data_IF_593003202816
#
_entry.id   IF_593003202816
#
_cell.length_a   1.000
_cell.length_b   1.000
_cell.length_c   1.000
_cell.angle_alpha   90.00
_cell.angle_beta   90.00
_cell.angle_gamma   90.00
#
_symmetry.space_group_name_H-M   'P 1'
#
loop_
_entity.id
_entity.type
_entity.pdbx_description
1 polymer ?
#
# COMPACT_ATOMS: atom_id res chain seq x y z
N UNK A 1 -12.46 -65.21 -3.77
CA UNK A 1 -12.63 -63.61 -2.96
C UNK A 1 -11.52 -63.32 -2.18
N UNK A 2 -10.88 -62.46 -3.54
CA UNK A 2 -9.70 -61.61 -2.71
C UNK A 2 -9.77 -59.95 -2.26
N UNK A 3 -9.99 -59.58 -1.53
CA UNK A 3 -9.94 -58.23 -1.44
C UNK A 3 -9.37 -57.45 -1.83
N UNK A 4 -9.15 -56.19 -2.27
CA UNK A 4 -9.06 -55.34 -2.34
C UNK A 4 -8.11 -54.29 -1.36
N UNK A 5 -6.97 -53.94 -0.84
CA UNK A 5 -6.97 -53.19 0.19
C UNK A 5 -7.44 -51.53 -0.93
N UNK A 6 -7.55 -50.75 -0.33
CA UNK A 6 -7.58 -49.28 -0.82
C UNK A 6 -6.34 -48.59 -0.32
N UNK A 7 -5.69 -48.26 -1.66
CA UNK A 7 -4.69 -47.45 -1.56
C UNK A 7 -4.82 -45.98 -0.76
N UNK A 8 -4.55 -45.47 0.65
CA UNK A 8 -4.59 -44.61 0.92
C UNK A 8 -3.72 -43.32 0.29
N UNK A 9 -4.59 -42.77 -0.43
CA UNK A 9 -4.21 -41.47 -1.23
C UNK A 9 -3.29 -40.49 -0.20
N UNK A 10 -2.34 -40.11 0.65
CA UNK A 10 -1.42 -39.44 1.09
C UNK A 10 -2.00 -38.13 0.64
N UNK A 11 -2.87 -37.10 0.44
CA UNK A 11 -2.99 -36.14 0.21
C UNK A 11 -1.82 -35.08 0.64
N UNK A 12 -0.66 -35.30 -1.12
CA UNK A 12 0.49 -34.15 -0.40
C UNK A 12 0.15 -32.84 -0.29
N UNK A 13 0.20 -32.49 1.04
CA UNK A 13 0.31 -30.87 1.84
C UNK A 13 1.55 -30.45 0.98
N UNK A 14 0.78 -29.61 0.52
CA UNK A 14 2.33 -28.68 -0.99
C UNK A 14 3.98 -28.57 0.32
N UNK A 15 4.63 -28.87 -0.42
CA UNK A 15 6.34 -29.19 0.29
C UNK A 15 6.28 -28.02 1.15
N UNK A 16 6.23 -28.52 2.57
CA UNK A 16 6.90 -27.06 3.36
C UNK A 16 8.54 -26.51 2.81
N UNK A 17 8.43 -25.45 2.40
CA UNK A 17 9.42 -24.26 1.92
C UNK A 17 10.31 -24.54 3.18
N UNK A 18 11.57 -24.89 3.56
CA UNK A 18 12.63 -24.50 4.36
C UNK A 18 12.92 -23.56 3.92
N UNK A 19 13.75 -22.65 5.05
CA UNK A 19 14.19 -21.53 4.74
C UNK A 19 15.73 -22.13 4.37
N UNK A 20 16.89 -21.25 3.44
CA UNK A 20 17.84 -21.86 3.01
C UNK A 20 19.12 -21.92 4.72
N UNK A 21 18.40 -21.13 5.67
CA UNK A 21 19.24 -20.75 6.49
C UNK A 21 18.24 -20.16 7.66
N UNK A 22 18.86 -20.80 8.52
CA UNK A 22 18.38 -20.60 9.87
C UNK A 22 17.45 -19.14 10.57
N UNK A 23 16.49 -19.19 10.80
CA UNK A 23 15.78 -17.71 10.66
C UNK A 23 16.62 -16.52 11.84
N UNK A 24 17.32 -16.90 12.47
CA UNK A 24 17.61 -16.17 13.85
C UNK A 24 18.92 -15.11 12.67
N UNK A 25 19.74 -16.28 11.80
CA UNK A 25 20.66 -15.55 10.77
C UNK A 25 20.36 -14.25 9.95
N UNK A 26 18.83 -14.66 9.67
CA UNK A 26 18.41 -13.51 8.48
C UNK A 26 17.55 -12.39 9.61
N UNK A 27 17.71 -12.58 11.14
CA UNK A 27 16.98 -11.22 11.65
C UNK A 27 18.01 -10.71 12.46
N UNK A 28 19.16 -11.64 12.64
CA UNK A 28 20.60 -10.78 12.80
C UNK A 28 21.29 -10.04 11.38
N UNK A 29 21.35 -10.79 10.53
CA UNK A 29 21.85 -10.40 8.98
C UNK A 29 21.09 -9.02 9.18
N UNK A 30 19.96 -9.03 8.83
CA UNK A 30 19.11 -7.79 8.51
C UNK A 30 19.35 -6.44 9.21
N UNK A 31 19.04 -7.05 10.89
CA UNK A 31 18.93 -6.10 11.79
C UNK A 31 20.60 -5.21 12.04
N UNK A 32 21.72 -6.03 11.95
CA UNK A 32 22.87 -5.80 11.63
C UNK A 32 23.19 -4.94 10.69
N UNK A 33 22.75 -4.92 9.22
CA UNK A 33 22.43 -4.77 7.79
C UNK A 33 22.25 -2.43 8.17
N UNK A 34 20.94 -2.65 9.22
CA UNK A 34 19.93 -1.39 9.39
C UNK A 34 21.00 -0.67 10.69
N UNK A 35 21.90 -0.95 11.24
CA UNK A 35 23.29 -0.69 12.30
C UNK A 35 23.77 -0.14 11.90
N UNK A 36 24.49 -0.48 10.97
CA UNK A 36 25.47 -0.50 10.49
C UNK A 36 25.48 0.13 9.61
N UNK A 37 23.83 0.36 8.35
CA UNK A 37 23.88 1.36 7.72
C UNK A 37 23.89 2.66 8.48
N UNK A 38 23.21 2.87 9.67
CA UNK A 38 22.98 3.92 10.56
C UNK A 38 23.88 4.56 11.14
N UNK A 39 25.02 3.78 11.52
CA UNK A 39 26.44 4.37 11.90
C UNK A 39 27.34 4.54 10.71
N UNK A 40 27.31 3.88 9.67
CA UNK A 40 27.87 4.53 8.81
C UNK A 40 27.46 6.64 8.36
N UNK A 41 25.68 6.52 8.00
CA UNK A 41 25.72 7.65 7.95
C UNK A 41 26.04 8.62 9.43
N UNK A 42 26.12 8.16 10.57
CA UNK A 42 26.27 8.80 11.57
C UNK A 42 27.95 8.97 11.60
N UNK A 43 28.87 8.46 10.59
CA UNK A 43 30.04 8.74 10.88
C UNK A 43 30.81 9.75 9.45
N UNK A 44 29.72 8.99 8.70
CA UNK A 44 30.96 9.61 7.24
C UNK A 44 29.71 10.82 6.38
N UNK A 45 28.35 11.05 6.95
CA UNK A 45 27.53 11.59 5.96
C UNK A 45 27.54 13.34 7.18
N UNK A 46 27.99 13.93 6.32
CA UNK A 46 28.52 15.24 6.74
C UNK A 46 27.05 15.88 6.56
N UNK A 47 26.35 16.79 7.34
CA UNK A 47 24.87 16.89 7.28
C UNK A 47 24.44 18.07 6.26
N UNK A 48 25.50 18.62 5.79
CA UNK A 48 24.66 19.56 4.59
C UNK A 48 24.48 18.98 3.26
N UNK A 49 26.15 18.59 2.99
CA UNK A 49 26.02 18.48 1.44
C UNK A 49 25.43 17.12 0.97
N UNK A 50 24.98 15.78 2.11
CA UNK A 50 24.65 14.71 1.39
C UNK A 50 22.99 14.69 1.02
N UNK A 51 22.68 15.90 1.67
CA UNK A 51 21.08 16.19 2.27
C UNK A 51 20.83 16.71 0.74
N UNK A 52 21.69 18.23 0.41
CA UNK A 52 21.42 18.41 -0.81
C UNK A 52 22.10 17.88 -2.18
N UNK A 53 22.50 16.81 -2.30
CA UNK A 53 23.17 16.03 -3.17
C UNK A 53 21.49 15.36 -3.47
N UNK A 54 20.79 14.45 -2.27
CA UNK A 54 19.45 13.82 -2.26
C UNK A 54 18.32 14.15 -2.70
N UNK A 55 18.62 15.80 -3.03
CA UNK A 55 17.53 16.34 -3.20
C UNK A 55 17.56 17.20 -4.69
N UNK A 56 18.52 16.70 -5.42
CA UNK A 56 18.42 17.07 -7.08
C UNK A 56 17.59 16.15 -7.48
N UNK A 57 17.38 17.10 -7.99
CA UNK A 57 15.76 16.40 -9.08
C UNK A 57 16.30 17.27 -10.66
N UNK A 58 16.02 16.46 -11.85
CA UNK A 58 15.94 16.74 -12.85
C UNK A 58 14.58 16.95 -13.69
N UNK A 59 14.09 18.37 -14.00
CA UNK A 59 13.06 18.24 -15.03
C UNK A 59 13.21 17.39 -16.31
N UNK A 60 12.07 16.81 -16.38
CA UNK A 60 12.39 16.10 -17.42
C UNK A 60 11.32 16.74 -19.02
N UNK A 61 10.43 17.33 -18.47
CA UNK A 61 9.30 18.43 -19.51
C UNK A 61 10.65 19.59 -20.16
N UNK A 62 11.85 19.66 -19.69
CA UNK A 62 12.61 20.97 -19.70
C UNK A 62 12.92 20.38 -21.88
N UNK A 63 12.86 18.74 -21.81
CA UNK A 63 13.45 18.32 -22.83
C UNK A 63 12.13 18.24 -24.45
N UNK A 64 12.23 18.96 -25.62
CA UNK A 64 10.83 18.91 -26.55
C UNK A 64 10.38 18.15 -26.52
N UNK A 65 11.09 16.70 -27.11
CA UNK A 65 10.20 15.72 -27.06
C UNK A 65 9.57 15.12 -26.36
N UNK A 66 9.98 14.97 -24.91
CA UNK A 66 9.05 14.47 -23.95
C UNK A 66 7.77 15.65 -23.92
N UNK A 67 8.26 16.52 -23.85
CA UNK A 67 7.34 17.73 -23.59
C UNK A 67 5.97 17.38 -24.71
N UNK A 68 6.67 17.53 -26.05
CA UNK A 68 5.24 17.22 -27.06
C UNK A 68 4.32 15.97 -26.59
N UNK A 69 5.05 15.03 -26.25
CA UNK A 69 4.79 13.77 -26.25
C UNK A 69 3.98 13.46 -24.96
N UNK A 70 3.59 14.20 -24.04
CA UNK A 70 3.13 13.95 -22.85
C UNK A 70 2.09 13.98 -22.77
N UNK A 71 1.08 15.21 -23.43
CA UNK A 71 0.58 14.91 -23.61
C UNK A 71 -0.73 14.15 -24.59
N UNK A 72 -0.05 13.85 -25.66
CA UNK A 72 -1.09 12.81 -26.46
C UNK A 72 -0.94 11.49 -25.40
N UNK A 73 0.11 10.93 -24.80
CA UNK A 73 0.44 9.85 -24.37
C UNK A 73 -0.56 9.80 -22.81
N UNK A 74 -0.52 11.05 -22.09
CA UNK A 74 -1.54 11.13 -21.04
C UNK A 74 -3.04 11.33 -21.41
N UNK A 75 -3.21 11.26 -22.71
CA UNK A 75 -4.51 11.15 -23.55
C UNK A 75 -5.19 10.28 -23.20
N UNK A 76 -4.23 8.91 -24.34
CA UNK A 76 -4.43 7.67 -24.85
C UNK A 76 -4.34 6.88 -23.30
N UNK A 77 -3.56 7.06 -22.20
CA UNK A 77 -3.62 6.45 -20.59
C UNK A 77 -4.56 6.80 -20.19
N UNK A 78 -5.40 7.98 -20.73
CA UNK A 78 -6.60 8.19 -19.70
C UNK A 78 -7.97 7.34 -20.13
N UNK A 79 -7.98 7.98 -21.38
CA UNK A 79 -8.84 7.24 -22.20
C UNK A 79 -8.97 5.56 -22.00
N UNK A 80 -7.97 5.08 -22.29
CA UNK A 80 -7.72 3.59 -22.25
C UNK A 80 -8.28 3.49 -20.25
N UNK A 81 -7.53 3.73 -19.42
CA UNK A 81 -7.80 3.69 -18.44
C UNK A 81 -9.60 3.26 -17.87
N UNK A 82 -10.27 4.45 -18.69
CA UNK A 82 -11.60 5.18 -18.45
C UNK A 82 -12.62 3.67 -19.24
N UNK A 83 -11.66 3.37 -20.10
CA UNK A 83 -12.68 1.96 -21.22
C UNK A 83 -11.95 0.67 -20.58
N UNK A 84 -11.12 0.24 -19.83
CA UNK A 84 -10.97 -0.81 -18.21
C UNK A 84 -11.55 -0.85 -17.67
N UNK A 85 -11.77 0.40 -16.52
CA UNK A 85 -12.72 0.49 -15.82
C UNK A 85 -14.38 0.28 -15.84
N UNK A 86 -14.93 1.18 -17.11
CA UNK A 86 -16.21 0.62 -17.85
C UNK A 86 -15.91 -0.94 -18.11
N UNK A 87 -15.28 -1.56 -18.78
CA UNK A 87 -15.07 -3.16 -19.20
C UNK A 87 -15.15 -3.69 -18.02
N UNK A 88 -14.40 -3.27 -16.86
CA UNK A 88 -14.18 -4.29 -15.51
C UNK A 88 -15.96 -4.02 -14.52
N UNK A 89 -16.41 -3.14 -14.58
CA UNK A 89 -17.98 -2.57 -14.32
C UNK A 89 -18.91 -3.66 -15.15
N UNK A 90 -18.55 -3.77 -16.28
CA UNK A 90 -19.36 -4.59 -17.04
C UNK A 90 -18.93 -6.25 -17.05
N UNK A 91 -17.80 -6.37 -16.89
CA UNK A 91 -17.62 -7.98 -16.45
C UNK A 91 -18.18 -8.09 -15.06
N UNK A 92 -18.06 -7.12 -14.12
CA UNK A 92 -18.56 -7.53 -12.96
C UNK A 92 -20.02 -8.16 -12.86
N UNK A 93 -21.35 -7.62 -13.25
CA UNK A 93 -22.14 -7.39 -13.74
C UNK A 93 -23.12 -8.71 -14.97
N UNK A 94 -22.33 -8.63 -15.83
CA UNK A 94 -22.66 -9.83 -16.99
C UNK A 94 -21.55 -10.55 -17.29
N UNK A 95 -20.53 -10.74 -16.50
CA UNK A 95 -19.21 -11.53 -16.54
C UNK A 95 -19.79 -13.03 -15.64
N UNK A 96 -18.67 -13.63 -16.24
CA UNK A 96 -18.11 -15.44 -15.35
C UNK A 96 -18.94 -15.03 -14.26
N UNK A 97 -19.58 -16.25 -13.37
CA UNK A 97 -19.42 -15.89 -11.69
C UNK A 97 -18.56 -16.17 -11.14
N UNK A 98 -17.72 -17.19 -11.41
CA UNK A 98 -16.24 -17.78 -11.04
C UNK A 98 -15.34 -16.74 -11.33
N UNK A 99 -14.71 -16.73 -10.07
CA UNK A 99 -13.65 -15.54 -9.44
C UNK A 99 -12.19 -15.54 -10.39
N UNK A 100 -11.94 -16.62 -10.84
CA UNK A 100 -10.53 -16.97 -11.70
C UNK A 100 -10.90 -16.71 -13.15
N UNK A 101 -12.67 -16.80 -13.00
CA UNK A 101 -12.67 -16.95 -15.05
C UNK A 101 -13.74 -15.16 -15.19
N UNK A 102 -13.08 -14.45 -14.12
CA UNK A 102 -13.99 -12.92 -14.09
C UNK A 102 -12.34 -11.69 -14.09
N UNK A 103 -12.84 -11.00 -15.08
CA UNK A 103 -11.55 -9.63 -15.44
C UNK A 103 -11.28 -9.11 -14.43
N UNK A 104 -13.11 -8.70 -13.78
CA UNK A 104 -12.94 -7.91 -12.62
C UNK A 104 -12.59 -8.24 -11.13
N UNK A 105 -11.71 -9.55 -10.87
CA UNK A 105 -11.99 -9.80 -9.72
C UNK A 105 -10.20 -9.75 -9.80
N UNK A 106 -9.30 -10.13 -11.11
CA UNK A 106 -8.45 -10.14 -11.21
C UNK A 106 -7.81 -8.28 -11.89
N UNK A 107 -8.63 -7.99 -12.31
CA UNK A 107 -8.21 -6.64 -12.15
C UNK A 107 -8.39 -5.52 -11.22
N UNK A 108 -9.46 -5.66 -10.34
CA UNK A 108 -9.40 -5.15 -8.67
C UNK A 108 -8.27 -5.60 -8.21
N UNK A 109 -8.29 -6.72 -7.90
CA UNK A 109 -7.54 -6.99 -6.39
C UNK A 109 -6.20 -7.40 -6.45
N UNK A 110 -5.00 -7.83 -8.40
CA UNK A 110 -4.40 -8.12 -8.84
C UNK A 110 -3.25 -7.14 -9.39
N UNK A 111 -4.23 -6.28 -10.71
CA UNK A 111 -3.67 -5.38 -11.67
C UNK A 111 -3.84 -4.36 -10.93
N UNK A 112 -5.20 -3.98 -10.53
CA UNK A 112 -5.07 -2.20 -9.88
C UNK A 112 -4.28 -2.33 -8.50
N UNK A 113 -5.17 -3.21 -8.04
CA UNK A 113 -4.36 -2.46 -6.38
C UNK A 113 -3.08 -3.45 -6.28
N UNK A 114 -2.47 -4.13 -6.58
CA UNK A 114 -1.40 -4.93 -6.29
C UNK A 114 -0.35 -4.09 -7.56
N UNK A 115 -0.67 -4.43 -8.53
CA UNK A 115 -0.03 -3.54 -9.90
C UNK A 115 0.06 -2.58 -9.65
N UNK A 116 -0.50 -2.02 -9.27
CA UNK A 116 -0.49 -0.10 -9.58
C UNK A 116 0.12 0.04 -8.42
N UNK A 117 0.00 -0.32 -7.27
CA UNK A 117 1.13 0.42 -6.35
C UNK A 117 2.73 -0.34 -6.63
N UNK A 118 3.00 -1.25 -7.23
CA UNK A 118 4.13 -1.45 -7.64
C UNK A 118 4.88 -0.87 -8.71
N UNK A 119 3.83 -0.51 -9.79
CA UNK A 119 4.16 0.85 -10.68
C UNK A 119 4.47 2.20 -9.60
N UNK A 120 3.57 2.57 -8.60
CA UNK A 120 3.54 3.88 -8.25
C UNK A 120 4.40 3.88 -7.43
N UNK A 121 5.38 2.80 -6.71
CA UNK A 121 6.13 2.91 -5.83
C UNK A 121 7.70 2.36 -6.23
N UNK A 122 7.84 1.93 -7.91
CA UNK A 122 9.04 1.51 -8.31
C UNK A 122 9.47 3.00 -9.49
N UNK A 123 8.36 3.55 -10.43
CA UNK A 123 8.28 3.83 -11.18
C UNK A 123 8.26 5.64 -10.96
N UNK A 124 6.76 5.70 -10.58
CA UNK A 124 6.04 7.19 -10.37
C UNK A 124 4.44 7.16 -9.91
N UNK A 125 3.53 7.83 -9.56
CA UNK A 125 2.41 7.89 -9.63
C UNK A 125 1.42 8.08 -10.92
N UNK A 126 1.55 7.03 -11.39
CA UNK A 126 0.42 6.76 -12.50
C UNK A 126 -0.88 7.19 -12.08
N UNK A 127 -1.19 6.66 -11.38
CA UNK A 127 -2.63 7.12 -10.82
C UNK A 127 -3.02 8.38 -11.05
N UNK A 128 -2.33 9.27 -11.03
CA UNK A 128 -2.67 10.77 -10.77
C UNK A 128 -2.67 11.34 -12.50
N UNK A 129 -2.40 10.05 -13.36
CA UNK A 129 -3.04 10.18 -15.19
C UNK A 129 -4.19 9.99 -15.30
N UNK A 130 -3.79 8.04 -14.74
CA UNK A 130 -4.63 7.48 -15.03
C UNK A 130 -6.62 7.18 -14.16
N UNK A 131 -6.51 7.86 -13.56
CA UNK A 131 -7.62 7.77 -12.61
C UNK A 131 -8.73 8.07 -13.48
N UNK A 132 -9.76 7.09 -13.65
CA UNK A 132 -10.91 7.22 -14.28
C UNK A 132 -12.23 8.20 -13.83
N UNK A 133 -12.19 8.22 -12.30
CA UNK A 133 -13.04 8.73 -11.58
C UNK A 133 -13.32 9.86 -12.40
N UNK A 134 -12.52 10.97 -11.70
CA UNK A 134 -12.38 12.87 -12.17
C UNK A 134 -12.12 12.76 -13.65
N UNK A 135 -12.14 12.15 -14.44
CA UNK A 135 -11.77 11.95 -15.94
C UNK A 135 -13.49 11.31 -16.46
N UNK A 136 -13.93 10.59 -16.13
CA UNK A 136 -15.41 10.70 -16.51
C UNK A 136 -16.53 11.46 -15.58
N UNK A 137 -16.02 11.55 -13.99
CA UNK A 137 -17.12 12.81 -13.97
C UNK A 137 -17.17 14.21 -14.67
N UNK A 138 -15.96 14.66 -15.11
CA UNK A 138 -15.80 15.84 -15.68
C UNK A 138 -16.44 15.68 -17.11
N UNK A 139 -16.36 14.19 -17.60
CA UNK A 139 -16.87 14.42 -19.11
C UNK A 139 -18.33 14.05 -18.93
N UNK A 140 -19.02 13.55 -17.67
CA UNK A 140 -20.36 13.84 -17.24
C UNK A 140 -20.82 15.05 -17.31
N UNK A 141 -20.13 15.86 -16.32
CA UNK A 141 -20.83 17.30 -16.50
C UNK A 141 -20.44 18.26 -17.67
N UNK A 142 -19.16 17.99 -18.67
CA UNK A 142 -19.19 18.66 -19.75
C UNK A 142 -20.45 18.48 -20.57
N UNK A 143 -20.91 16.63 -20.47
CA UNK A 143 -22.06 16.79 -21.36
C UNK A 143 -23.23 17.15 -20.62
N UNK A 144 -23.37 17.42 -19.75
CA UNK A 144 -25.03 17.97 -19.25
C UNK A 144 -24.75 19.23 -19.32
N UNK A 145 -23.39 19.61 -19.21
CA UNK A 145 -23.77 21.78 -19.29
C UNK A 145 -23.85 22.14 -17.88
N UNK A 146 -23.17 21.80 -16.73
CA UNK A 146 -23.47 22.10 -15.53
C UNK A 146 -22.17 22.66 -14.72
N UNK A 147 -22.15 23.29 -13.84
CA UNK A 147 -20.85 23.64 -13.01
C UNK A 147 -19.82 22.37 -12.54
N UNK A 148 -18.56 22.29 -12.49
CA UNK A 148 -17.62 21.11 -12.36
C UNK A 148 -18.10 20.93 -10.70
N UNK A 149 -18.45 22.03 -9.60
CA UNK A 149 -18.89 21.85 -7.97
C UNK A 149 -20.13 22.93 -7.85
N UNK A 150 -20.41 22.73 -6.53
CA UNK A 150 -21.14 23.57 -6.01
C UNK A 150 -20.54 24.25 -5.24
N UNK A 151 -19.26 25.01 -5.20
CA UNK A 151 -17.77 25.55 -4.61
C UNK A 151 -18.14 25.75 -3.19
N UNK A 152 -18.45 24.38 -2.32
CA UNK A 152 -18.38 24.08 -0.62
C UNK A 152 -16.87 24.29 -0.79
N UNK A 153 -16.22 25.20 0.42
CA UNK A 153 -15.07 25.29 1.07
C UNK A 153 -14.94 24.01 1.82
N UNK A 154 -14.25 22.88 1.43
CA UNK A 154 -13.53 21.64 2.56
C UNK A 154 -13.10 21.71 3.54
N UNK A 155 -13.65 21.28 4.83
CA UNK A 155 -13.57 22.10 6.18
C UNK A 155 -11.94 21.61 6.27
N UNK A 156 -11.16 22.16 6.68
CA UNK A 156 -10.15 22.26 7.35
C UNK A 156 -9.69 21.00 8.56
N UNK A 157 -11.16 21.21 9.20
CA UNK A 157 -11.18 19.92 10.29
C UNK A 157 -10.88 18.32 9.77
N UNK A 158 -11.64 18.42 8.89
CA UNK A 158 -11.78 17.20 8.00
C UNK A 158 -10.46 16.54 7.32
N UNK A 159 -9.29 17.04 6.90
CA UNK A 159 -8.12 17.06 6.59
C UNK A 159 -8.19 16.10 5.59
N UNK A 160 -7.01 14.86 6.04
CA UNK A 160 -7.24 13.55 4.92
C UNK A 160 -7.66 12.43 6.11
N UNK A 161 -8.87 12.86 6.82
CA UNK A 161 -10.01 11.47 7.49
C UNK A 161 -11.13 10.74 7.18
N UNK A 162 -11.43 11.84 5.98
CA UNK A 162 -12.38 10.37 4.90
C UNK A 162 -11.56 9.66 4.05
N UNK A 163 -10.27 9.98 3.89
CA UNK A 163 -9.01 9.32 3.19
C UNK A 163 -9.10 8.17 4.17
N UNK A 164 -8.68 8.11 5.31
CA UNK A 164 -8.56 7.25 6.25
C UNK A 164 -9.55 6.13 6.72
N UNK A 165 -10.67 6.63 6.79
CA UNK A 165 -11.56 5.92 6.80
C UNK A 165 -12.31 5.26 5.43
N UNK A 166 -12.23 5.89 4.49
CA UNK A 166 -12.33 4.98 3.00
C UNK A 166 -11.23 3.56 3.17
N UNK A 167 -10.23 3.93 3.28
CA UNK A 167 -8.98 2.84 3.16
C UNK A 167 -9.17 2.05 4.37
N UNK A 168 -9.76 2.30 5.53
CA UNK A 168 -9.98 1.57 6.48
C UNK A 168 -11.22 0.29 5.52
N UNK A 169 -11.88 1.19 5.25
CA UNK A 169 -12.91 0.56 4.69
C UNK A 169 -12.19 -0.42 3.40
N UNK A 170 -11.93 -0.20 2.54
CA UNK A 170 -10.90 -0.84 1.73
C UNK A 170 -10.13 -2.15 2.19
N UNK A 171 -9.12 -1.97 3.44
CA UNK A 171 -8.47 -3.14 3.88
C UNK A 171 -9.77 -4.09 4.72
N UNK A 172 -10.93 -3.40 4.95
CA UNK A 172 -11.91 -4.46 5.91
C UNK A 172 -12.20 -5.31 4.54
N UNK A 173 -12.80 -4.93 3.48
CA UNK A 173 -13.70 -5.28 2.30
C UNK A 173 -12.55 -6.32 1.74
N UNK A 174 -11.09 -5.80 1.24
CA UNK A 174 -9.77 -6.98 0.90
C UNK A 174 -9.86 -8.11 1.96
N UNK A 175 -9.30 -7.46 3.50
CA UNK A 175 -9.16 -9.07 4.20
C UNK A 175 -10.24 -9.78 4.88
N UNK A 176 -11.78 -9.23 4.99
CA UNK A 176 -12.68 -9.94 6.10
C UNK A 176 -13.92 -9.88 5.26
N UNK A 177 -14.16 -9.47 4.46
CA UNK A 177 -15.64 -9.32 3.72
C UNK A 177 -15.49 -10.41 2.57
N UNK A 178 -16.88 -11.42 3.24
CA UNK A 178 -17.00 -12.73 2.93
C UNK A 178 -17.20 -12.76 0.87
N UNK A 179 -17.60 -11.46 0.94
CA UNK A 179 -18.01 -11.07 -1.03
C UNK A 179 -16.68 -11.26 -1.62
N UNK A 180 -15.97 -10.78 -0.81
CA UNK A 180 -14.59 -10.23 -1.38
C UNK A 180 -14.22 -11.02 -2.86
N UNK A 181 -14.20 -11.94 -3.28
CA UNK A 181 -14.61 -13.00 -4.55
C UNK A 181 -15.43 -13.03 -5.29
N UNK A 182 -16.49 -12.29 -5.07
CA UNK A 182 -17.89 -12.23 -5.82
C UNK A 182 -17.98 -11.46 -7.16
N UNK A 183 -18.05 -11.31 -7.98
CA UNK A 183 -17.56 -10.34 -9.23
C UNK A 183 -18.49 -9.40 -9.42
N UNK A 184 -19.80 -9.65 -9.08
CA UNK A 184 -20.55 -8.34 -9.04
C UNK A 184 -20.59 -7.86 -7.54
N UNK A 185 -20.69 -7.97 -6.40
CA UNK A 185 -20.26 -7.40 -5.60
C UNK A 185 -18.87 -6.46 -5.87
N UNK A 186 -18.21 -7.02 -6.05
CA UNK A 186 -17.24 -6.26 -5.91
C UNK A 186 -17.74 -4.85 -7.13
N UNK A 187 -18.07 -5.50 -8.30
CA UNK A 187 -18.54 -4.17 -9.50
C UNK A 187 -19.71 -3.27 -8.35
N UNK A 188 -20.23 -3.95 -7.05
CA UNK A 188 -21.18 -2.81 -6.77
C UNK A 188 -20.23 -1.71 -5.76
N UNK A 189 -19.26 -2.64 -4.78
CA UNK A 189 -18.82 -2.00 -4.45
C UNK A 189 -17.42 -0.74 -5.35
N UNK A 190 -17.37 -0.60 -6.31
CA UNK A 190 -16.79 -0.12 -7.36
C UNK A 190 -17.32 0.77 -7.77
N UNK A 191 -19.05 0.72 -7.83
CA UNK A 191 -19.86 1.58 -8.33
C UNK A 191 -20.32 2.54 -6.89
N UNK A 192 -20.42 2.06 -5.94
CA UNK A 192 -20.48 3.02 -4.71
C UNK A 192 -19.36 4.02 -4.26
N UNK A 193 -17.87 3.79 -4.46
CA UNK A 193 -17.27 4.11 -4.11
C UNK A 193 -17.09 5.66 -5.32
N UNK A 194 -17.43 4.93 -6.40
CA UNK A 194 -17.08 6.28 -7.55
C UNK A 194 -18.61 7.03 -7.58
N UNK A 195 -19.77 6.74 -7.40
CA UNK A 195 -20.81 7.73 -6.72
C UNK A 195 -20.27 8.44 -5.38
N UNK A 196 -19.95 7.96 -4.30
CA UNK A 196 -19.38 8.81 -3.27
C UNK A 196 -18.33 9.47 -4.01
N UNK A 197 -17.60 9.11 -4.52
CA UNK A 197 -16.71 10.09 -5.13
C UNK A 197 -16.65 11.26 -5.96
N UNK A 198 -17.96 11.11 -6.93
CA UNK A 198 -18.52 12.09 -7.43
C UNK A 198 -19.51 12.64 -6.59
N UNK A 199 -19.92 12.46 -5.92
CA UNK A 199 -20.38 13.25 -4.87
C UNK A 199 -19.81 14.31 -3.91
N UNK A 200 -18.31 13.85 -4.08
CA UNK A 200 -17.35 14.60 -2.88
C UNK A 200 -16.52 15.56 -3.79
N UNK A 201 -16.94 15.36 -5.75
CA UNK A 201 -16.20 16.34 -6.32
C UNK A 201 -16.87 17.25 -6.68
N UNK A 202 -18.32 16.66 -6.94
CA UNK A 202 -19.95 17.71 -6.86
C UNK A 202 -19.89 18.90 -5.89
N UNK A 203 -19.39 18.67 -4.78
CA UNK A 203 -19.90 19.41 -2.96
C UNK A 203 -18.29 19.85 -2.95
N UNK A 204 -17.22 20.06 -3.16
CA UNK A 204 -16.23 20.24 -2.88
C UNK A 204 -14.62 20.51 -4.00
N UNK A 205 -15.21 20.00 -5.07
CA UNK A 205 -14.70 20.37 -6.51
C UNK A 205 -13.71 19.02 -6.40
N UNK A 206 -13.06 18.19 -7.37
CA UNK A 206 -12.42 17.79 -8.09
C UNK A 206 -11.00 17.65 -7.06
N UNK A 207 -9.97 18.83 -7.30
CA UNK A 207 -8.90 18.53 -6.86
C UNK A 207 -8.89 18.64 -5.00
N UNK A 208 -10.29 19.21 -4.48
CA UNK A 208 -10.25 19.10 -3.35
C UNK A 208 -10.17 17.61 -2.68
N UNK A 209 -11.22 16.96 -3.20
CA UNK A 209 -11.55 15.83 -3.01
C UNK A 209 -10.33 14.23 -3.07
N UNK A 210 -9.67 15.09 -4.90
CA UNK A 210 -9.04 13.71 -4.71
C UNK A 210 -7.58 13.89 -4.19
N UNK A 211 -7.26 15.61 -3.33
CA UNK A 211 -6.30 15.72 -2.71
C UNK A 211 -6.35 14.97 -1.05
N UNK A 212 -7.30 15.04 -0.72
CA UNK A 212 -7.47 14.92 0.80
C UNK A 212 -8.69 14.21 1.09
N UNK A 213 -9.66 13.71 0.28
CA UNK A 213 -10.56 12.40 0.62
C UNK A 213 -10.30 11.37 -0.08
N UNK A 214 -10.38 11.68 -1.26
CA UNK A 214 -10.11 10.10 -1.75
C UNK A 214 -9.08 9.06 -1.68
N UNK A 215 -9.24 7.99 -0.90
CA UNK A 215 -7.99 6.99 -0.16
C UNK A 215 -6.92 6.43 -1.29
N UNK A 216 -7.62 6.05 -2.34
CA UNK A 216 -6.71 5.34 -3.15
C UNK A 216 -5.66 6.47 -4.16
N UNK A 217 -6.35 8.08 -4.43
CA UNK A 217 -5.52 8.79 -4.72
C UNK A 217 -4.11 9.22 -3.24
N UNK A 218 -4.47 9.11 -2.57
CA UNK A 218 -3.67 9.26 -1.05
C UNK A 218 -2.88 8.41 -0.83
N UNK A 219 -3.20 6.56 -1.17
CA UNK A 219 -2.45 5.64 -1.54
C UNK A 219 -1.23 5.88 -2.39
N UNK A 220 -1.56 6.26 -3.54
CA UNK A 220 -0.71 5.98 -4.72
C UNK A 220 0.20 7.13 -4.77
N UNK A 221 -0.12 8.39 -4.45
CA UNK A 221 0.22 9.62 -3.94
C UNK A 221 1.23 9.37 -2.63
N UNK A 222 0.82 8.60 -2.06
CA UNK A 222 2.18 8.28 -0.80
C UNK A 222 3.57 7.42 -1.18
N UNK A 223 3.33 6.31 -2.14
CA UNK A 223 3.90 5.17 -3.05
C UNK A 223 4.56 5.80 -3.80
N UNK A 224 3.84 7.13 -4.66
CA UNK A 224 4.53 7.81 -5.86
C UNK A 224 5.72 8.84 -5.17
N UNK A 225 5.53 9.25 -3.87
CA UNK A 225 6.68 9.72 -3.06
C UNK A 225 7.97 9.15 -2.85
N UNK A 226 7.88 7.49 -3.03
CA UNK A 226 9.01 7.22 -2.70
C UNK A 226 9.60 6.84 -4.01
N UNK A 227 9.08 6.85 -5.17
CA UNK A 227 9.41 6.68 -6.57
C UNK A 227 10.15 7.27 -7.07
N UNK A 228 11.15 7.40 -8.28
CA UNK A 228 12.02 8.22 -8.88
C UNK A 228 11.58 9.10 -9.64
N UNK A 229 10.32 9.23 -10.08
CA UNK A 229 9.57 9.80 -11.17
C UNK A 229 8.14 10.58 -10.65
N UNK A 230 8.84 11.99 -10.67
CA UNK A 230 7.33 12.74 -9.62
C UNK A 230 6.57 12.85 -11.01
N UNK A 231 5.35 12.62 -11.02
CA UNK A 231 4.69 12.38 -12.13
C UNK A 231 3.17 13.41 -11.26
N UNK A 232 3.05 14.63 -11.75
CA UNK A 232 2.22 15.75 -11.73
C UNK A 232 1.28 16.27 -13.20
N UNK A 233 -0.36 16.43 -13.01
CA UNK A 233 -1.10 17.00 -14.31
C UNK A 233 -0.93 18.21 -13.49
N UNK A 234 -1.61 18.97 -15.14
CA UNK A 234 -1.64 20.01 -14.90
C UNK A 234 -2.91 20.32 -14.40
N UNK A 235 -3.18 21.51 -13.35
CA UNK A 235 -4.65 21.77 -12.55
C UNK A 235 -4.68 23.05 -13.18
N UNK A 236 -5.62 23.87 -13.06
CA UNK A 236 -5.66 25.21 -13.31
C UNK A 236 -4.54 26.36 -12.89
N UNK A 237 -4.06 26.07 -11.47
CA UNK A 237 -3.42 26.58 -10.58
C UNK A 237 -1.70 26.57 -10.90
N UNK A 238 -1.73 24.70 -11.77
CA UNK A 238 -0.31 24.24 -11.78
C UNK A 238 0.21 24.20 -12.85
N UNK A 239 1.34 24.57 -13.87
CA UNK A 239 1.65 23.26 -14.83
C UNK A 239 1.99 21.72 -14.36
N UNK A 240 1.83 20.74 -15.43
CA UNK A 240 2.15 19.55 -15.64
C UNK A 240 3.85 19.71 -15.23
N UNK A 241 3.82 18.40 -13.93
CA UNK A 241 5.49 18.26 -13.76
C UNK A 241 5.81 16.98 -13.92
N UNK A 242 6.98 16.26 -14.80
CA UNK A 242 7.78 15.36 -14.29
C UNK A 242 9.33 15.20 -14.35
N UNK A 243 9.40 15.07 -13.31
CA UNK A 243 10.80 15.24 -12.22
C UNK A 243 11.48 13.53 -12.28
N UNK A 244 12.96 14.04 -12.42
CA UNK A 244 13.99 12.35 -12.24
C UNK A 244 14.42 12.99 -10.60
N UNK A 245 14.22 11.99 -9.46
CA UNK A 245 14.69 12.18 -8.65
C UNK A 245 15.40 10.43 -8.09
N UNK A 246 16.41 10.88 -7.26
CA UNK A 246 16.84 9.39 -6.50
C UNK A 246 15.04 8.64 -5.42
N UNK A 247 15.21 7.54 -5.60
CA UNK A 247 14.48 6.96 -4.30
C UNK A 247 14.23 7.64 -3.10
N UNK A 248 12.97 7.44 -2.95
CA UNK A 248 12.65 8.08 -1.78
C UNK A 248 13.22 9.23 -1.70
N UNK A 249 13.37 10.86 -2.19
CA UNK A 249 13.82 11.90 -2.20
C UNK A 249 12.62 12.49 -2.11
N UNK A 250 11.24 11.92 -2.28
CA UNK A 250 9.82 12.69 -2.74
C UNK A 250 9.33 12.50 -1.01
N UNK A 251 10.08 11.77 -0.35
CA UNK A 251 9.45 11.86 1.25
C UNK A 251 10.06 12.74 2.41
N UNK A 252 11.01 13.67 1.85
CA UNK A 252 11.83 14.47 2.41
C UNK A 252 10.58 15.84 2.59
N UNK A 253 9.99 16.29 3.49
CA UNK A 253 9.07 17.10 3.63
C UNK A 253 9.60 19.06 4.25
N UNK A 254 9.29 19.97 3.58
CA UNK A 254 9.14 21.26 4.30
C UNK A 254 7.84 21.60 5.06
N UNK A 255 6.62 21.11 4.46
CA UNK A 255 5.49 21.17 5.28
C UNK A 255 5.15 20.62 5.86
N UNK A 256 4.60 20.84 6.91
CA UNK A 256 3.93 20.41 8.52
C UNK A 256 3.01 18.88 8.15
N UNK A 257 3.36 17.95 8.63
CA UNK A 257 2.22 16.92 8.32
C UNK A 257 1.02 17.15 9.38
N UNK A 258 0.14 16.65 8.65
CA UNK A 258 -1.59 16.52 10.06
C UNK A 258 -1.24 15.16 10.50
N UNK A 259 -2.00 15.43 11.65
CA UNK A 259 -2.21 13.91 12.40
C UNK A 259 -2.86 12.95 11.69
N UNK A 260 -3.77 13.17 10.59
CA UNK A 260 -4.98 12.57 9.45
C UNK A 260 -3.94 11.82 8.80
N UNK A 261 -2.75 12.58 7.79
CA UNK A 261 -1.75 12.22 7.08
C UNK A 261 -1.39 11.52 7.66
N UNK A 262 -0.48 11.47 8.94
CA UNK A 262 0.10 10.32 10.02
C UNK A 262 -0.44 8.74 9.98
N UNK A 263 -1.94 9.15 10.54
CA UNK A 263 -2.60 8.20 10.87
C UNK A 263 -2.48 7.56 9.40
N UNK A 264 -2.90 8.00 8.37
CA UNK A 264 -3.11 7.21 7.15
C UNK A 264 -2.13 6.12 6.99
N UNK A 265 -1.06 6.57 7.08
CA UNK A 265 0.48 6.47 6.61
C UNK A 265 0.89 5.02 7.97
N UNK A 266 0.33 4.99 8.90
CA UNK A 266 0.47 3.91 9.82
C UNK A 266 -0.54 2.89 9.66
N UNK A 267 -1.79 3.73 8.86
CA UNK A 267 -2.90 2.98 8.78
C UNK A 267 -2.67 1.87 7.50
N UNK A 268 -2.02 2.04 6.14
CA UNK A 268 -1.40 1.45 5.91
C UNK A 268 0.07 0.58 5.87
N UNK A 269 0.67 0.96 7.16
CA UNK A 269 1.78 -0.25 7.39
C UNK A 269 1.09 -1.35 8.25
N UNK A 270 0.19 -0.66 8.99
CA UNK A 270 -0.96 -1.65 10.15
C UNK A 270 -1.49 -2.68 8.94
N UNK A 271 -2.04 -2.31 8.08
CA UNK A 271 -3.10 -3.18 7.33
C UNK A 271 -2.31 -4.14 6.48
N UNK A 272 -1.27 -3.84 5.82
CA UNK A 272 -0.20 -4.68 5.37
C UNK A 272 0.21 -5.49 6.37
N UNK A 273 0.70 -5.20 7.66
CA UNK A 273 1.32 -6.01 8.78
C UNK A 273 0.52 -7.25 9.44
N UNK A 274 -1.09 -6.06 9.14
CA UNK A 274 -1.83 -7.66 9.43
C UNK A 274 -2.59 -8.48 8.79
N UNK A 275 -2.26 -8.28 7.17
CA UNK A 275 -2.23 -8.75 5.88
C UNK A 275 -1.45 -10.37 6.27
N UNK A 276 -0.10 -9.96 6.46
CA UNK A 276 0.93 -10.93 6.47
C UNK A 276 1.06 -11.71 7.64
N UNK A 277 0.38 -11.31 8.86
CA UNK A 277 -0.04 -11.44 10.07
C UNK A 277 -1.01 -12.64 10.06
N UNK A 278 -2.32 -12.56 9.67
CA UNK A 278 -3.32 -13.18 9.09
C UNK A 278 -3.03 -14.44 8.95
N UNK A 279 -2.28 -14.47 7.72
CA UNK A 279 -1.79 -16.24 6.92
C UNK A 279 -1.01 -16.68 8.12
N UNK A 280 -0.83 -15.95 9.15
CA UNK A 280 0.69 -16.86 10.23
C UNK A 280 -0.26 -18.04 11.09
N UNK A 281 0.62 -19.22 11.26
CA UNK A 281 0.42 -19.78 12.25
C UNK A 281 -0.49 -19.58 13.84
N UNK A 282 0.43 -18.44 14.06
CA UNK A 282 -0.05 -17.92 15.39
C UNK A 282 -1.37 -17.34 15.47
N UNK A 283 -1.62 -16.42 14.02
CA UNK A 283 -3.17 -16.10 14.48
C UNK A 283 -4.23 -17.12 14.57
N UNK A 284 -3.94 -18.42 13.85
CA UNK A 284 -5.19 -19.93 13.88
C UNK A 284 -5.31 -20.21 15.31
N UNK A 285 -4.02 -19.69 16.26
CA UNK A 285 -4.05 -19.97 17.47
C UNK A 285 -4.70 -18.58 18.42
N UNK A 286 -4.40 -17.36 17.71
CA UNK A 286 -5.53 -16.75 18.56
C UNK A 286 -6.98 -17.41 18.55
N UNK A 287 -7.20 -17.49 17.09
CA UNK A 287 -8.58 -17.59 17.20
C UNK A 287 -9.04 -18.93 17.36
N UNK A 288 -8.14 -19.88 17.82
CA UNK A 288 -8.53 -21.15 18.66
C UNK A 288 -8.61 -20.99 19.63
N UNK A 289 -7.86 -19.97 20.12
CA UNK A 289 -7.86 -19.70 21.54
C UNK A 289 -8.97 -18.81 22.15
N UNK A 290 -8.97 -17.63 21.23
CA UNK A 290 -10.77 -16.95 21.12
C UNK A 290 -12.19 -18.10 21.27
N UNK A 291 -11.97 -18.65 20.74
CA UNK A 291 -13.51 -19.81 20.84
C UNK A 291 -13.26 -20.73 21.85
N UNK A 292 -12.04 -20.82 22.22
CA UNK A 292 -11.87 -21.69 23.54
C UNK A 292 -12.14 -20.91 25.01
N UNK A 293 -11.66 -19.67 24.85
CA UNK A 293 -12.12 -18.54 26.10
C UNK A 293 -13.63 -18.67 26.01
N UNK A 294 -14.47 -19.53 26.70
CA UNK A 294 -15.85 -18.58 26.80
C UNK A 294 -16.33 -17.30 27.13
N UNK A 295 -15.76 -16.36 27.71
CA UNK A 295 -16.71 -15.32 27.85
C UNK A 295 -16.10 -14.46 26.15
N UNK A 296 -15.22 -14.98 25.59
CA UNK A 296 -14.76 -13.85 24.80
C UNK A 296 -15.68 -14.73 23.82
N UNK A 297 -15.89 -16.19 23.24
CA UNK A 297 -16.80 -16.78 22.35
C UNK A 297 -18.56 -16.88 22.84
N UNK A 298 -18.75 -16.27 23.98
CA UNK A 298 -19.94 -16.47 23.85
C UNK A 298 -20.50 -14.42 23.12
N UNK A 299 -19.31 -13.50 23.85
CA UNK A 299 -19.26 -12.41 23.00
C UNK A 299 -19.19 -12.18 21.85
N UNK A 300 -18.27 -13.07 20.70
CA UNK A 300 -18.66 -13.26 19.55
C UNK A 300 -19.65 -13.53 18.94
N UNK A 301 -20.43 -14.59 19.53
CA UNK A 301 -21.52 -15.44 19.53
C UNK A 301 -22.72 -14.49 19.35
N UNK A 302 -22.64 -13.65 20.73
CA UNK A 302 -23.87 -12.59 21.16
C UNK A 302 -23.81 -11.71 19.59
N UNK A 303 -22.92 -11.07 19.51
CA UNK A 303 -22.37 -10.13 18.09
C UNK A 303 -22.23 -10.60 16.63
N UNK A 304 -22.41 -12.41 16.48
CA UNK A 304 -22.82 -12.53 14.87
C UNK A 304 -24.10 -12.83 14.81
N UNK A 305 -24.89 -13.18 16.10
CA UNK A 305 -26.48 -13.80 16.25
C UNK A 305 -27.48 -12.19 16.25
N UNK A 306 -26.66 -11.10 15.94
CA UNK A 306 -27.47 -9.77 15.64
C UNK A 306 -27.02 -8.89 14.13
N UNK A 307 -25.86 -9.37 13.92
CA UNK A 307 -25.70 -8.62 12.73
C UNK A 307 -25.01 -10.01 11.75
N UNK A 308 -25.00 -9.29 10.31
CA UNK A 308 -24.56 -10.52 9.09
C UNK A 308 -23.34 -10.83 9.02
N UNK A 309 -22.04 -10.51 10.39
CA UNK A 309 -20.76 -11.16 10.45
C UNK A 309 -20.59 -12.34 10.95
N UNK A 310 -20.14 -13.27 10.81
CA UNK A 310 -19.56 -14.25 11.26
C UNK A 310 -18.42 -13.75 12.86
N UNK A 311 -18.56 -14.97 13.75
CA UNK A 311 -17.81 -14.93 14.64
C UNK A 311 -15.90 -14.79 14.07
N UNK A 312 -15.59 -15.56 13.28
CA UNK A 312 -14.29 -14.76 12.43
C UNK A 312 -14.02 -13.61 12.24
N UNK A 313 -15.16 -13.26 11.50
CA UNK A 313 -14.92 -12.18 10.45
C UNK A 313 -15.05 -11.22 11.64
N UNK A 314 -15.53 -10.99 13.00
CA UNK A 314 -15.67 -10.49 14.64
C UNK A 314 -14.40 -9.97 14.98
N UNK A 315 -13.56 -11.06 15.06
CA UNK A 315 -12.20 -11.43 15.30
C UNK A 315 -11.49 -10.86 14.57
N UNK A 316 -11.42 -11.50 13.35
CA UNK A 316 -10.92 -10.03 12.54
C UNK A 316 -10.71 -8.87 12.32
N UNK A 317 -12.51 -8.37 12.46
CA UNK A 317 -12.24 -6.49 12.42
C UNK A 317 -11.71 -6.41 13.46
N UNK A 318 -12.14 -6.91 14.71
CA UNK A 318 -11.14 -5.84 15.90
C UNK A 318 -9.99 -6.33 15.70
N UNK A 319 -8.89 -7.16 15.43
CA UNK A 319 -7.58 -7.38 15.26
C UNK A 319 -7.64 -6.17 14.41
N UNK A 320 -7.95 -6.28 13.03
CA UNK A 320 -7.32 -4.99 12.04
C UNK A 320 -7.75 -3.77 12.81
N UNK A 321 -8.97 -3.36 13.57
CA UNK A 321 -9.08 -1.94 14.33
C UNK A 321 -7.72 -2.09 15.12
N UNK A 322 -7.64 -2.87 16.09
CA UNK A 322 -6.51 -2.99 17.06
C UNK A 322 -5.12 -2.85 16.05
N UNK A 323 -4.21 -3.07 15.26
CA UNK A 323 -2.98 -2.85 14.30
C UNK A 323 -2.78 -1.52 13.96
N UNK A 324 -3.50 -0.90 13.59
CA UNK A 324 -3.38 0.57 13.33
C UNK A 324 -3.46 1.58 14.73
N UNK A 325 -4.56 1.34 15.44
CA UNK A 325 -4.35 1.77 16.72
C UNK A 325 -2.50 1.38 17.73
N UNK A 326 -2.26 0.14 17.63
CA UNK A 326 -1.31 -0.57 18.38
C UNK A 326 -0.08 1.31 17.71
N UNK A 327 0.14 0.97 16.38
CA UNK A 327 1.13 1.21 15.13
C UNK A 327 0.81 3.21 15.68
N UNK A 328 0.00 3.78 15.51
CA UNK A 328 -0.26 5.25 16.06
C UNK A 328 0.59 5.05 17.78
N UNK A 329 0.22 3.97 18.45
CA UNK A 329 0.60 4.18 19.81
C UNK A 329 2.29 4.27 19.77
N UNK A 330 2.69 3.56 19.24
CA UNK A 330 3.82 3.15 19.01
C UNK A 330 4.88 4.03 18.78
N UNK A 331 4.25 4.80 17.60
CA UNK A 331 4.79 5.92 16.62
C UNK A 331 5.64 7.28 17.57
N UNK A 332 3.79 7.19 18.44
CA UNK A 332 3.68 8.47 19.27
C UNK A 332 4.91 8.09 20.48
N UNK A 333 4.67 6.90 21.14
CA UNK A 333 5.59 6.91 22.45
C UNK A 333 6.75 6.65 21.70
N UNK A 334 7.56 6.41 20.54
CA UNK A 334 8.82 6.50 19.58
C UNK A 334 9.09 7.87 19.65
N UNK A 335 8.20 9.03 19.34
CA UNK A 335 7.99 10.22 18.74
C UNK A 335 8.28 11.09 20.36
N UNK A 336 8.09 10.58 21.25
CA UNK A 336 8.05 11.49 22.95
C UNK A 336 9.38 10.75 23.17
N UNK A 337 10.02 9.56 22.99
CA UNK A 337 11.24 9.02 23.58
C UNK A 337 12.80 9.89 22.54
N UNK A 338 11.85 10.59 21.03
CA UNK A 338 12.94 10.69 20.56
C UNK A 338 13.06 12.35 21.10
N UNK A 339 12.55 13.24 21.45
CA UNK A 339 12.23 14.57 21.80
C UNK A 339 13.26 14.59 23.39
N UNK A 340 12.76 13.60 23.94
CA UNK A 340 13.73 13.20 25.55
C UNK A 340 15.11 13.31 25.45
N UNK A 341 15.59 12.47 24.18
CA UNK A 341 16.91 11.93 24.29
C UNK A 341 17.47 13.54 23.32
N UNK A 342 16.56 14.36 22.74
CA UNK A 342 17.30 15.72 21.74
C UNK A 342 17.49 16.80 23.19
N UNK A 343 16.93 17.05 23.87
CA UNK A 343 16.77 17.90 24.99
C UNK A 343 16.14 18.45 25.04
N UNK A 344 16.01 19.39 25.97
CA UNK A 344 15.59 20.65 26.23
C UNK A 344 15.79 21.82 25.39
N UNK A 345 17.12 22.11 25.61
CA UNK A 345 17.96 23.38 24.72
C UNK A 345 17.61 23.07 23.16
N UNK A 346 17.68 22.18 22.58
CA UNK A 346 16.81 21.87 21.17
C UNK A 346 15.81 22.20 20.65
N UNK A 347 14.93 23.03 21.67
CA UNK A 347 13.54 23.45 21.41
C UNK A 347 13.57 25.32 21.06
N UNK A 348 14.80 25.57 21.44
CA UNK A 348 14.70 27.50 20.99
C UNK A 348 14.60 28.11 19.45
N UNK A 349 13.79 26.83 18.78
CA UNK A 349 14.46 27.71 17.61
C UNK A 349 12.61 27.55 16.73
N UNK A 350 11.76 28.05 16.87
CA UNK A 350 10.21 28.18 15.65
C UNK A 350 9.65 26.76 15.29
N UNK A 351 8.61 26.37 16.44
CA UNK A 351 8.19 25.50 15.54
C UNK A 351 8.19 23.61 16.58
N UNK A 352 7.08 23.60 17.35
CA UNK A 352 7.30 22.35 17.48
C UNK A 352 7.89 21.32 16.70
N UNK A 353 8.99 20.60 16.85
CA UNK A 353 9.85 19.52 15.90
C UNK A 353 8.44 19.13 15.21
N UNK A 354 7.98 19.43 13.98
CA UNK A 354 6.48 18.30 13.17
C UNK A 354 7.54 16.48 13.40
N UNK A 355 7.28 16.29 14.51
CA UNK A 355 7.72 15.02 14.38
C UNK A 355 6.80 13.94 13.78
N UNK A 356 5.42 14.59 13.34
CA UNK A 356 4.42 13.54 12.17
C UNK A 356 5.21 13.51 10.71
N UNK A 357 6.52 14.61 10.64
CA UNK A 357 7.15 14.30 9.19
C UNK A 357 8.03 13.15 9.32
N UNK A 358 8.45 12.70 10.29
CA UNK A 358 9.21 11.58 10.44
C UNK A 358 8.37 10.10 10.36
N UNK A 359 6.97 10.66 9.80
CA UNK A 359 6.06 9.13 9.16
C UNK A 359 6.96 9.10 7.71
N UNK A 360 7.21 9.66 7.47
CA UNK A 360 7.67 9.52 5.73
C UNK A 360 9.27 8.43 5.67
N UNK A 361 9.73 8.70 6.73
CA UNK A 361 10.78 7.53 7.03
C UNK A 361 10.29 6.26 7.27
N UNK A 362 9.12 6.16 7.36
CA UNK A 362 8.37 4.70 7.31
C UNK A 362 7.98 3.85 6.00
N UNK A 363 7.43 4.98 5.01
CA UNK A 363 6.73 4.30 4.08
C UNK A 363 7.82 3.79 3.44
N UNK A 364 9.29 3.66 3.21
CA UNK A 364 10.19 2.73 2.39
C UNK A 364 10.19 1.15 2.86
N UNK A 365 9.52 1.63 4.18
CA UNK A 365 9.19 0.16 5.02
C UNK A 365 8.11 -0.70 4.39
N UNK A 366 7.23 0.23 4.46
CA UNK A 366 5.85 0.09 4.18
C UNK A 366 5.93 -0.49 2.57
N UNK A 367 6.28 0.14 1.33
CA UNK A 367 6.66 -0.34 0.27
C UNK A 367 7.24 -1.64 0.35
N UNK A 368 8.64 -1.85 0.69
CA UNK A 368 9.30 -2.73 0.37
C UNK A 368 8.51 -4.32 1.02
N UNK A 369 7.81 -3.89 2.17
CA UNK A 369 7.06 -5.11 2.57
C UNK A 369 6.01 -5.74 1.81
N UNK A 370 5.19 -4.54 1.13
CA UNK A 370 3.97 -4.78 0.32
C UNK A 370 4.93 -5.72 -1.29
N UNK A 371 6.01 -5.15 -1.67
CA UNK A 371 6.46 -5.49 -2.78
C UNK A 371 7.17 -6.93 -2.44
N UNK A 372 7.67 -7.17 -1.40
CA UNK A 372 7.44 -8.88 -1.20
C UNK A 372 6.72 -9.38 -0.75
N UNK A 373 5.89 -8.95 -0.03
CA UNK A 373 4.33 -9.98 0.15
C UNK A 373 3.96 -10.05 -0.96
N UNK A 374 3.05 -9.24 -2.17
CA UNK A 374 2.39 -9.49 -3.32
C UNK A 374 3.09 -9.56 -4.90
N UNK A 375 4.19 -10.14 -4.21
CA UNK A 375 5.76 -10.69 -5.73
C UNK A 375 5.04 -11.50 -6.23
N UNK A 376 4.72 -12.62 -4.81
CA UNK A 376 4.18 -13.87 -5.44
C UNK A 376 2.57 -13.64 -6.40
N UNK A 377 1.96 -13.25 -5.66
CA UNK A 377 0.58 -12.70 -6.09
C UNK A 377 0.55 -12.32 -7.55
N UNK A 378 0.94 -11.48 -7.62
CA UNK A 378 1.53 -10.83 -9.25
C UNK A 378 1.97 -11.17 -10.12
N UNK A 379 2.87 -12.32 -9.87
CA UNK A 379 3.52 -12.71 -11.23
C UNK A 379 2.72 -14.60 -11.32
N UNK A 380 1.94 -14.94 -10.79
CA UNK A 380 0.88 -16.01 -10.71
C UNK A 380 -0.22 -15.80 -11.10
N UNK A 381 -1.01 -15.29 -10.48
CA UNK A 381 -2.37 -14.50 -10.15
C UNK A 381 -2.12 -13.96 -11.34
N UNK A 382 -1.29 -12.65 -11.24
CA UNK A 382 -1.23 -11.61 -12.79
C UNK A 382 -1.68 -12.43 -13.82
N UNK A 383 -1.31 -13.70 -14.21
CA UNK A 383 -1.22 -14.24 -15.05
C UNK A 383 -2.14 -14.62 -16.06
N UNK A 384 -3.47 -14.26 -14.89
CA UNK A 384 -4.95 -14.42 -15.56
C UNK A 384 -5.36 -13.43 -16.75
N UNK A 385 -4.93 -12.38 -16.43
CA UNK A 385 -5.18 -11.59 -17.16
C UNK A 385 -5.13 -11.59 -18.74
N UNK A 386 -4.17 -12.86 -19.18
CA UNK A 386 -3.20 -13.37 -20.13
C UNK A 386 -4.87 -13.96 -20.84
N UNK A 387 -5.30 -14.80 -20.09
CA UNK A 387 -6.64 -15.76 -21.33
C UNK A 387 -7.97 -15.02 -20.94
N UNK A 388 -7.65 -14.13 -19.79
CA UNK A 388 -9.06 -13.14 -19.71
C UNK A 388 -9.61 -11.70 -20.68
N UNK A 389 -7.65 -11.45 -20.88
CA UNK A 389 -8.19 -10.46 -22.13
C UNK A 389 -8.53 -11.11 -23.45
N UNK A 390 -8.60 -12.28 -23.63
CA UNK A 390 -9.31 -13.05 -25.08
C UNK A 390 -10.44 -13.03 -24.73
N UNK A 391 -11.21 -13.63 -23.44
CA UNK A 391 -12.48 -13.17 -23.04
C UNK A 391 -13.03 -12.83 -21.89
N UNK A 392 -13.25 -11.61 -22.07
CA UNK A 392 -13.53 -10.84 -20.50
C UNK A 392 -14.44 -11.41 -19.92
N UNK A 393 -15.36 -11.28 -21.04
CA UNK A 393 -17.14 -11.92 -20.47
C UNK A 393 -16.94 -13.73 -19.96
N UNK A 394 -16.36 -14.29 -20.16
CA UNK A 394 -16.31 -16.02 -20.02
C UNK A 394 -17.33 -16.57 -21.47
N UNK A 395 -17.88 -15.82 -22.82
CA UNK A 395 -18.16 -15.96 -22.95
C UNK A 395 -18.11 -16.85 -24.73
N UNK A 396 -17.09 -17.39 -24.30
CA UNK A 396 -16.47 -18.23 -25.38
C UNK A 396 -15.60 -17.65 -26.45
N UNK A 397 -15.46 -16.42 -26.34
CA UNK A 397 -14.59 -15.39 -26.80
C UNK A 397 -12.51 -15.98 -27.11
N UNK A 398 -12.34 -15.54 -28.13
CA UNK A 398 -10.91 -15.57 -28.16
C UNK A 398 -9.76 -14.35 -29.24
N UNK A 399 -10.23 -13.39 -28.61
CA UNK A 399 -10.03 -11.97 -29.36
C UNK A 399 -8.38 -11.82 -29.70
N UNK A 400 -7.52 -12.28 -28.72
CA UNK A 400 -6.13 -12.24 -29.07
C UNK A 400 -5.37 -13.87 -29.48
N UNK A 401 -6.55 -15.26 -29.40
CA UNK A 401 -5.73 -16.34 -29.40
C UNK A 401 -5.01 -16.67 -28.48
N UNK A 402 -5.65 -16.16 -26.79
CA UNK A 402 -4.63 -16.36 -25.83
C UNK A 402 -5.86 -17.60 -24.78
N UNK A 403 -7.17 -17.44 -25.06
CA UNK A 403 -7.83 -18.11 -24.04
C UNK A 403 -7.10 -19.33 -23.18
N UNK A 404 -6.88 -20.61 -24.45
CA UNK A 404 -6.22 -21.68 -23.93
C UNK A 404 -5.01 -21.42 -23.12
N UNK A 405 -3.82 -20.60 -22.97
CA UNK A 405 -2.76 -20.20 -21.64
C UNK A 405 -3.28 -21.00 -20.52
N UNK A 406 -2.55 -21.81 -20.38
CA UNK A 406 -2.20 -21.88 -19.03
C UNK A 406 -1.62 -21.04 -18.03
N UNK A 407 -1.69 -21.15 -16.87
CA UNK A 407 -1.09 -20.52 -15.64
C UNK A 407 0.21 -21.39 -15.54
N UNK A 408 0.98 -20.67 -15.42
CA UNK A 408 2.59 -20.83 -14.86
C UNK A 408 2.77 -20.43 -13.29
N UNK A 409 1.96 -21.78 -12.77
CA UNK A 409 2.76 -21.57 -10.89
C UNK A 409 3.90 -21.63 -10.76
N UNK A 410 4.52 -22.18 -11.42
CA UNK A 410 6.48 -22.65 -10.94
C UNK A 410 6.83 -21.32 -11.70
N UNK A 411 6.71 -20.82 -11.82
CA UNK A 411 7.61 -19.19 -12.62
C UNK A 411 8.39 -19.03 -11.38
N UNK A 412 8.16 -19.07 -10.38
CA UNK A 412 9.04 -18.12 -9.35
C UNK A 412 8.87 -19.60 -8.00
N UNK A 413 10.50 -20.28 -7.93
CA UNK A 413 10.67 -20.86 -6.97
C UNK A 413 10.82 -20.65 -5.69
N UNK A 414 10.09 -21.24 -4.73
CA UNK A 414 9.91 -20.20 -3.29
C UNK A 414 11.14 -20.19 -2.54
N UNK A 415 12.92 -20.71 -3.36
CA UNK A 415 13.94 -20.19 -3.26
C UNK A 415 14.39 -18.52 -3.48
N UNK A 416 13.88 -18.76 -4.81
CA UNK A 416 13.82 -17.05 -5.46
C UNK A 416 13.01 -16.43 -5.29
N UNK A 417 12.32 -16.63 -5.04
CA UNK A 417 10.97 -15.65 -4.07
C UNK A 417 11.82 -15.18 -2.81
N UNK A 418 12.07 -16.26 -1.58
CA UNK A 418 12.72 -15.78 -0.44
C UNK A 418 13.76 -14.62 -0.29
N UNK A 419 14.90 -14.81 -1.63
CA UNK A 419 15.58 -13.75 -1.74
C UNK A 419 15.34 -13.10 -1.96
N UNK A 420 14.33 -12.46 -3.21
CA UNK A 420 14.00 -11.18 -3.46
C UNK A 420 13.29 -10.69 -2.44
N UNK A 421 12.85 -11.18 -1.77
CA UNK A 421 11.98 -10.78 -0.51
C UNK A 421 12.56 -10.32 0.35
N UNK A 422 13.71 -10.70 1.14
CA UNK A 422 15.17 -10.52 1.61
C UNK A 422 15.47 -9.11 1.43
N UNK A 423 15.65 -9.11 -0.02
CA UNK A 423 16.68 -7.87 -0.18
C UNK A 423 15.83 -6.66 -0.83
N UNK A 424 14.22 -6.96 -0.98
CA UNK A 424 13.47 -5.75 -1.33
C UNK A 424 13.38 -5.15 0.42
N UNK A 425 12.61 -5.90 1.32
CA UNK A 425 12.76 -5.91 2.57
C UNK A 425 14.21 -4.57 3.08
N UNK A 426 15.13 -5.40 3.34
CA UNK A 426 16.81 -4.85 3.42
C UNK A 426 16.73 -3.78 2.76
N UNK A 427 16.58 -3.44 1.13
CA UNK A 427 16.84 -2.15 0.57
C UNK A 427 15.91 -1.33 0.80
N UNK A 428 14.74 -1.33 1.33
CA UNK A 428 13.80 -0.44 1.43
C UNK A 428 14.13 0.13 2.75
N UNK A 429 14.63 -0.71 3.84
CA UNK A 429 14.88 -0.39 5.26
C UNK A 429 16.17 0.14 5.35
N UNK A 430 17.05 0.08 4.79
CA UNK A 430 18.13 1.00 4.17
C UNK A 430 17.93 1.76 3.72
N UNK A 431 16.84 2.57 2.72
CA UNK A 431 16.24 3.59 2.18
C UNK A 431 15.27 4.29 3.67
N UNK A 432 14.81 3.39 4.24
CA UNK A 432 14.02 4.24 5.46
C UNK A 432 14.93 5.21 6.75
N UNK A 433 16.29 4.28 6.75
CA UNK A 433 17.22 5.12 7.72
C UNK A 433 17.93 6.15 6.72
N UNK A 434 17.92 6.12 5.97
CA UNK A 434 18.65 7.29 4.93
C UNK A 434 17.67 7.95 5.32
N UNK A 435 16.38 8.03 4.82
CA UNK A 435 15.39 9.33 4.89
C UNK A 435 15.09 9.78 6.41
N UNK A 436 15.23 8.92 7.24
CA UNK A 436 14.72 9.32 8.87
C UNK A 436 16.31 10.23 9.13
N UNK A 437 17.25 9.60 8.67
CA UNK A 437 18.67 10.65 9.33
C UNK A 437 18.53 11.71 8.53
N UNK A 438 18.55 11.88 6.92
CA UNK A 438 18.18 13.02 6.68
C UNK A 438 17.25 14.00 7.02
N UNK A 439 15.98 13.48 7.44
CA UNK A 439 14.76 13.96 8.12
C UNK A 439 15.06 15.07 9.61
N UNK A 440 16.20 13.76 10.69
CA UNK A 440 16.21 14.24 11.41
C UNK A 440 17.60 15.54 11.42
N UNK A 441 18.29 15.24 10.89
CA UNK A 441 19.85 16.75 10.72
C UNK A 441 18.91 17.63 9.96
N UNK A 442 17.87 17.54 9.67
CA UNK A 442 17.08 18.78 8.67
C UNK A 442 16.02 19.56 9.85
N UNK A 443 15.92 18.69 11.18
CA UNK A 443 14.94 19.20 12.29
C UNK A 443 15.25 19.64 13.55
N UNK A 444 16.77 19.08 14.08
CA UNK A 444 17.08 19.09 15.12
C UNK A 444 18.52 20.08 14.98
N UNK A 445 18.55 21.20 15.91
CA UNK A 445 19.90 22.59 15.64
C UNK A 445 20.78 21.92 16.00
N UNK A 446 21.23 21.07 16.77
CA UNK A 446 22.43 20.05 16.69
C UNK A 446 22.74 19.14 16.04
N UNK A 447 24.21 18.41 15.64
CA UNK A 447 24.52 16.94 15.13
C UNK A 447 23.96 16.22 16.51
N UNK A 448 24.41 16.25 17.72
CA UNK A 448 24.26 15.49 18.84
C UNK A 448 22.96 15.40 18.77
N UNK A 449 22.42 16.30 18.72
CA UNK A 449 20.82 16.19 19.09
C UNK A 449 19.89 15.30 17.49
N UNK A 450 20.47 15.38 16.70
CA UNK A 450 20.13 14.64 15.50
C UNK A 450 20.23 13.72 15.86
N UNK A 451 21.55 12.69 16.36
CA UNK A 451 21.94 11.66 16.78
C UNK A 451 21.68 10.97 17.66
N UNK A 452 20.68 11.45 18.60
CA UNK A 452 20.56 10.94 20.30
C UNK A 452 18.91 10.80 20.17
N UNK A 453 18.52 11.73 18.92
CA UNK A 453 16.97 11.31 18.59
C UNK A 453 16.70 10.40 17.39
N UNK A 454 17.92 9.91 16.94
CA UNK A 454 17.37 9.17 15.86
C UNK A 454 17.15 7.36 16.57
N UNK A 455 17.86 6.95 17.92
CA UNK A 455 18.23 5.72 18.30
C UNK A 455 16.81 5.23 18.57
N UNK A 456 15.73 5.96 19.36
CA UNK A 456 14.27 5.55 19.33
C UNK A 456 13.73 4.88 17.67
N UNK A 457 14.30 5.95 16.87
CA UNK A 457 13.90 5.40 15.67
C UNK A 457 14.39 4.34 15.17
N UNK A 458 15.52 4.04 15.21
CA UNK A 458 16.49 3.25 15.00
C UNK A 458 16.09 1.55 15.46
N UNK A 459 15.52 2.01 16.43
CA UNK A 459 14.81 0.75 17.38
C UNK A 459 13.84 -0.02 16.88
N UNK A 460 13.10 1.24 16.31
CA UNK A 460 11.51 0.54 15.74
C UNK A 460 11.83 0.81 14.38
N UNK A 461 13.03 0.84 13.45
CA UNK A 461 13.17 0.07 12.20
C UNK A 461 13.81 -1.07 12.47
N UNK A 462 14.47 -1.60 13.07
CA UNK A 462 15.19 -2.60 13.53
C UNK A 462 14.12 -3.66 13.77
N UNK A 463 13.21 -3.52 14.49
CA UNK A 463 11.75 -4.25 15.27
C UNK A 463 10.43 -4.10 13.90
N UNK A 464 10.69 -3.34 13.14
CA UNK A 464 9.51 -3.61 11.89
C UNK A 464 10.39 -4.54 11.01
N UNK A 465 11.61 -4.24 10.47
CA UNK A 465 12.57 -5.72 9.79
C UNK A 465 12.56 -6.49 10.33
N UNK A 466 12.42 -7.09 12.03
CA UNK A 466 12.79 -8.58 12.19
C UNK A 466 10.99 -8.73 12.30
N UNK A 467 10.29 -7.93 12.33
CA UNK A 467 8.62 -8.48 12.24
C UNK A 467 8.40 -8.52 10.79
N UNK A 468 8.78 -7.93 9.99
CA UNK A 468 8.56 -7.82 8.41
C UNK A 468 9.05 -9.43 8.35
N UNK A 469 10.50 -9.83 8.39
CA UNK A 469 11.32 -11.11 7.68
C UNK A 469 10.73 -12.64 8.74
N UNK A 470 9.95 -12.06 9.59
CA UNK A 470 9.29 -13.40 10.83
C UNK A 470 8.11 -14.04 10.12
N UNK A 471 7.04 -12.44 10.17
CA UNK A 471 5.95 -12.84 9.25
C UNK A 471 6.42 -13.61 7.91
N UNK A 472 7.08 -13.39 7.25
CA UNK A 472 7.47 -13.62 5.91
C UNK A 472 8.04 -15.17 5.61
N UNK A 473 8.93 -15.68 7.09
CA UNK A 473 9.60 -16.92 7.21
C UNK A 473 8.25 -17.77 7.94
N UNK A 474 6.93 -17.20 8.09
CA UNK A 474 6.47 -18.42 8.47
C UNK A 474 5.58 -19.35 7.31
N UNK A 475 5.49 -20.35 7.84
CA UNK A 475 4.48 -21.45 6.80
C UNK A 475 3.07 -20.30 6.82
N UNK A 476 2.76 -20.51 5.49
CA UNK A 476 1.33 -19.99 5.35
C UNK A 476 0.19 -21.21 5.84
N UNK A 477 -0.77 -20.61 6.28
CA UNK A 477 -2.09 -21.29 6.54
C UNK A 477 -3.20 -21.09 6.14
N UNK A 478 -3.37 -21.44 5.18
CA UNK A 478 -4.42 -20.88 4.56
C UNK A 478 -5.60 -21.98 3.71
#
# INVERSE_FOLDING_TARGET
>A
MATATPEAHAHGFGQRFDLPLPLWLWLTGAGATIVLTFAALALFARQRDFGAAFLRSTDLLRFSLLRRLAHPLAAVLRTASCALFLLTLATGFYGNADAYANLTVTMVWVLWWVGMAFFCALVGDLWEIVNPLPTLYRAAVRMIGCRESLGWTYPARWAAWPAVILFFAFAWAELIWQDKDVPGAIATALLAYSVLGWIGMLLFGVEAWRRQADAFAMVFRVLGRFAPLEIRGSTPDEPARLRLRPYAAGLLTKEPVSNSVAAFVLLMLATVTFDGFHETPLMDRIGTAAQMSRPVAETLFALSSVTALDETQWLNTLLLLLFPIAFVLIFRGVSAWMLRLAGETAHAGRAQADLNAMIWSLVPIAVAYHLAHYASLLLTTGQFIIPLASDPFGWGWNLFGTRGRAVDLGILSPAVYWYVAVTLIVVGHVLAVIVAHVEAARRFASHRAALTSQLPMLALMVAYTSLSLWIMAQPIVG
#
